data_IF_372870388744
#
_entry.id   IF_372870388744
#
_cell.length_a   1.000
_cell.length_b   1.000
_cell.length_c   1.000
_cell.angle_alpha   90.00
_cell.angle_beta   90.00
_cell.angle_gamma   90.00
#
_symmetry.space_group_name_H-M   'P 1'
#
loop_
_entity.id
_entity.type
_entity.pdbx_description
1 polymer ?
#
# COMPACT_ATOMS: atom_id res chain seq x y z
N UNK A 1 -2.86 -24.67 3.55
CA UNK A 1 -1.91 -24.32 2.45
C UNK A 1 -1.57 -22.64 2.45
N UNK A 2 -0.48 -22.29 2.00
CA UNK A 2 0.03 -21.06 2.31
C UNK A 2 -0.14 -20.13 1.34
N UNK A 3 -0.47 -18.79 1.27
CA UNK A 3 -1.21 -18.01 0.26
C UNK A 3 -0.34 -16.43 1.10
N UNK A 4 -0.57 -16.25 -0.31
CA UNK A 4 0.06 -14.60 -0.80
C UNK A 4 -0.72 -13.89 -1.38
N UNK A 5 -0.97 -12.51 -0.37
CA UNK A 5 -2.18 -11.79 -0.63
C UNK A 5 -1.31 -11.06 -1.51
N UNK A 6 -1.70 -10.23 -2.73
CA UNK A 6 -0.72 -9.61 -3.81
C UNK A 6 -1.09 -8.08 -3.82
N UNK A 7 -2.38 -7.38 -3.21
CA UNK A 7 -2.84 -6.82 -3.13
C UNK A 7 -3.75 -6.50 -2.17
N UNK A 8 -3.61 -5.70 -1.01
CA UNK A 8 -4.55 -5.27 0.18
C UNK A 8 -4.61 -3.99 0.43
N UNK A 9 -5.74 -3.63 0.91
CA UNK A 9 -6.11 -2.17 1.56
C UNK A 9 -6.02 -2.11 3.17
N UNK A 10 -5.23 -2.35 3.63
CA UNK A 10 -5.63 -3.05 5.07
C UNK A 10 -4.89 -1.52 6.32
N UNK A 11 -5.16 -0.62 5.44
CA UNK A 11 -4.88 1.12 5.98
C UNK A 11 -6.19 1.59 5.96
N UNK A 12 -7.42 1.17 5.60
CA UNK A 12 -8.46 2.00 5.36
C UNK A 12 -8.79 2.38 6.91
N UNK A 13 -10.07 3.28 6.43
CA UNK A 13 -10.18 3.95 8.28
C UNK A 13 -10.94 2.54 9.17
N UNK A 14 -12.18 2.14 7.99
CA UNK A 14 -12.97 0.48 8.25
C UNK A 14 -11.91 -0.45 8.96
N UNK A 15 -10.51 -0.62 9.20
CA UNK A 15 -9.98 -1.31 9.65
C UNK A 15 -9.19 -1.13 10.66
N UNK A 16 -8.94 0.22 11.06
CA UNK A 16 -8.06 0.71 11.69
C UNK A 16 -8.39 0.41 13.95
N UNK A 17 -10.08 0.34 13.79
CA UNK A 17 -10.49 -0.10 15.37
C UNK A 17 -10.13 -1.92 15.28
N UNK A 18 -9.98 -2.73 14.61
CA UNK A 18 -9.68 -4.03 14.56
C UNK A 18 -8.60 -4.53 14.14
N UNK A 19 -7.54 -3.95 13.37
CA UNK A 19 -6.37 -4.81 12.46
C UNK A 19 -5.83 -5.49 13.27
N UNK A 20 -5.74 -6.01 14.47
CA UNK A 20 -5.14 -7.27 14.99
C UNK A 20 -6.04 -8.45 14.93
N UNK A 21 -7.19 -7.91 15.19
CA UNK A 21 -8.20 -8.75 14.67
C UNK A 21 -8.11 -9.39 13.81
N UNK A 22 -7.59 -8.50 12.32
CA UNK A 22 -7.45 -8.48 10.80
C UNK A 22 -6.65 -9.57 10.85
N UNK A 23 -5.43 -9.31 11.50
CA UNK A 23 -4.66 -9.77 11.49
C UNK A 23 -4.44 -11.51 12.25
N UNK A 24 -5.40 -11.77 12.71
CA UNK A 24 -5.40 -13.32 13.48
C UNK A 24 -5.59 -13.78 12.36
N UNK A 25 -6.99 -13.03 11.55
CA UNK A 25 -7.91 -14.25 10.61
C UNK A 25 -6.95 -14.23 9.63
N UNK A 26 -6.22 -13.40 9.27
CA UNK A 26 -5.73 -13.43 8.06
C UNK A 26 -4.26 -15.03 7.54
N UNK A 27 -3.64 -14.52 9.58
CA UNK A 27 -2.47 -15.77 9.25
C UNK A 27 -3.43 -17.07 9.74
N UNK A 28 -4.68 -17.11 10.51
CA UNK A 28 -5.49 -18.44 10.53
C UNK A 28 -5.92 -18.93 9.26
N UNK A 29 -6.06 -17.85 8.18
CA UNK A 29 -6.74 -18.57 7.01
C UNK A 29 -5.19 -18.96 6.13
N UNK A 30 -4.17 -18.95 5.87
CA UNK A 30 -3.08 -19.13 6.07
C UNK A 30 -2.20 -18.22 4.85
N UNK A 31 -2.35 -17.00 5.15
CA UNK A 31 -2.09 -15.64 4.20
C UNK A 31 -0.89 -15.42 5.12
N UNK A 32 0.62 -15.79 4.76
CA UNK A 32 1.71 -16.06 5.25
C UNK A 32 2.84 -14.79 4.75
N UNK A 33 1.88 -13.69 3.34
CA UNK A 33 2.54 -12.39 3.21
C UNK A 33 1.66 -11.56 2.80
N UNK A 34 1.39 -10.45 2.81
CA UNK A 34 0.42 -9.34 2.05
C UNK A 34 1.35 -8.19 1.44
N UNK A 35 0.63 -7.99 0.36
CA UNK A 35 1.21 -6.24 -0.31
C UNK A 35 0.51 -5.54 -0.17
N UNK A 36 0.41 -4.15 0.81
CA UNK A 36 0.00 -3.19 0.54
C UNK A 36 -0.29 -2.41 -0.80
N UNK A 37 -1.02 -1.86 -1.49
CA UNK A 37 -0.98 -1.79 -3.27
C UNK A 37 -0.33 -0.51 -3.20
N UNK A 38 -1.16 0.47 -2.32
CA UNK A 38 -0.63 2.13 -2.89
C UNK A 38 -0.32 2.84 -1.42
N UNK A 39 0.70 3.36 -1.48
CA UNK A 39 0.98 4.05 -0.20
C UNK A 39 1.27 5.54 -1.16
N UNK A 40 0.82 6.60 -1.13
CA UNK A 40 0.97 8.02 -1.61
C UNK A 40 2.51 8.47 -0.55
N UNK A 41 3.25 9.08 -1.06
CA UNK A 41 4.35 9.41 -0.63
C UNK A 41 3.94 9.69 1.04
N UNK A 42 3.13 11.44 0.86
CA UNK A 42 2.41 11.87 2.52
C UNK A 42 2.21 10.30 3.31
N UNK A 43 1.62 9.76 3.23
CA UNK A 43 0.80 8.20 4.17
C UNK A 43 2.59 7.84 4.26
N UNK A 44 3.74 7.65 3.75
CA UNK A 44 5.04 6.41 4.18
C UNK A 44 5.10 6.01 5.27
N UNK A 45 5.43 7.36 6.29
CA UNK A 45 5.75 6.84 7.42
C UNK A 45 4.58 5.86 8.23
N UNK A 46 2.98 6.41 8.24
CA UNK A 46 1.85 5.35 8.92
C UNK A 46 1.90 4.09 8.50
N UNK A 47 2.42 3.73 6.90
CA UNK A 47 2.75 2.81 6.32
C UNK A 47 3.89 1.30 7.37
N UNK A 48 4.90 2.33 7.40
CA UNK A 48 6.04 1.87 8.06
C UNK A 48 6.11 1.12 9.52
N UNK A 49 4.88 2.29 10.32
CA UNK A 49 4.73 1.55 11.56
C UNK A 49 3.71 0.59 11.59
N UNK A 50 2.90 0.23 10.31
CA UNK A 50 1.87 -0.83 10.37
C UNK A 50 2.86 -2.05 10.07
N UNK A 51 3.79 -2.00 9.29
CA UNK A 51 4.45 -3.17 8.51
C UNK A 51 5.66 -3.78 10.18
N UNK A 52 6.19 -2.59 10.57
CA UNK A 52 6.63 -2.92 11.75
C UNK A 52 6.28 -3.41 12.48
N UNK A 53 4.79 -3.38 12.85
CA UNK A 53 3.98 -4.29 13.49
C UNK A 53 3.59 -5.47 12.90
N UNK A 54 3.44 -5.63 11.85
CA UNK A 54 3.12 -7.08 11.04
C UNK A 54 4.01 -7.15 10.05
N UNK A 55 5.14 -7.95 10.61
CA UNK A 55 6.87 -8.32 9.21
C UNK A 55 6.27 -9.16 8.12
N UNK A 56 5.11 -9.72 8.39
CA UNK A 56 4.28 -9.82 7.04
C UNK A 56 3.76 -9.11 6.02
N UNK A 57 3.72 -7.96 6.20
CA UNK A 57 3.34 -6.79 5.65
C UNK A 57 4.40 -6.39 4.85
N UNK A 58 4.37 -6.40 2.89
CA UNK A 58 5.47 -5.50 2.28
C UNK A 58 4.31 -4.46 1.87
N UNK A 59 4.94 -3.65 0.72
CA UNK A 59 3.62 -2.47 0.70
C UNK A 59 4.76 -1.75 -1.37
N UNK A 60 3.45 -0.99 -1.45
CA UNK A 60 3.85 -0.27 -2.85
C UNK A 60 3.99 0.98 -2.50
N UNK A 61 4.85 1.91 -3.10
CA UNK A 61 4.60 3.57 -3.08
C UNK A 61 4.77 3.96 -4.75
N UNK A 62 3.54 5.06 -4.64
CA UNK A 62 3.45 5.20 -6.10
C UNK A 62 1.83 6.27 -5.96
N UNK A 63 1.44 6.43 -7.01
CA UNK A 63 0.42 7.34 -6.94
C UNK A 63 -1.12 6.82 -8.03
N UNK A 64 -2.10 7.29 -7.49
CA UNK A 64 -3.08 6.40 -7.88
C UNK A 64 -3.88 7.08 -9.15
N UNK A 65 -4.16 6.01 -10.35
CA UNK A 65 -4.50 6.77 -11.55
C UNK A 65 -5.94 8.12 -11.16
N UNK A 66 -6.57 7.93 -10.28
CA UNK A 66 -7.79 9.01 -9.91
C UNK A 66 -7.06 10.03 -9.53
N UNK A 67 -5.93 10.71 -8.82
CA UNK A 67 -5.17 11.34 -8.28
C UNK A 67 -3.72 11.58 -9.22
N UNK A 68 -4.27 11.78 -10.71
CA UNK A 68 -3.31 12.45 -11.82
C UNK A 68 -3.17 13.57 -11.11
N UNK A 69 -3.87 14.47 -11.10
CA UNK A 69 -3.54 15.83 -10.88
C UNK A 69 -2.91 17.08 -9.68
N UNK A 70 -2.38 15.30 -9.30
CA UNK A 70 -1.28 15.64 -8.02
C UNK A 70 0.49 15.81 -8.31
N UNK A 71 -0.17 15.13 -9.65
CA UNK A 71 1.61 14.47 -10.19
C UNK A 71 2.71 15.66 -10.44
N UNK A 72 3.96 15.14 -10.12
CA UNK A 72 4.60 16.46 -10.25
C UNK A 72 5.83 15.65 -10.68
N UNK A 73 6.76 16.37 -11.25
CA UNK A 73 8.61 15.60 -11.35
C UNK A 73 9.48 15.34 -10.11
N UNK A 74 8.61 16.72 -9.08
CA UNK A 74 9.23 16.56 -8.01
C UNK A 74 8.83 15.11 -6.74
N UNK A 75 7.33 14.51 -7.41
CA UNK A 75 6.62 14.20 -6.82
C UNK A 75 7.17 12.25 -7.31
N UNK A 76 7.65 12.49 -8.60
CA UNK A 76 8.19 11.25 -9.14
C UNK A 76 9.48 10.67 -9.16
N UNK A 77 10.21 12.01 -7.74
CA UNK A 77 11.41 12.02 -7.29
C UNK A 77 11.30 11.37 -6.02
N UNK A 78 10.37 12.14 -5.47
CA UNK A 78 10.28 11.91 -3.56
C UNK A 78 9.51 9.94 -3.56
N UNK A 79 8.91 9.45 -4.71
CA UNK A 79 8.34 7.86 -4.82
C UNK A 79 9.65 7.29 -5.29
N UNK A 80 10.57 7.70 -6.30
CA UNK A 80 11.79 7.01 -6.44
C UNK A 80 12.89 6.91 -5.19
N UNK A 81 12.96 7.90 -4.39
CA UNK A 81 13.52 7.82 -3.17
C UNK A 81 12.98 6.97 -2.07
N UNK A 82 11.84 6.92 -1.83
CA UNK A 82 11.37 6.32 -1.04
C UNK A 82 11.09 4.69 -1.19
N UNK A 83 10.88 4.63 -2.53
CA UNK A 83 11.22 3.20 -3.16
C UNK A 83 12.44 2.44 -2.81
N UNK A 84 13.68 3.27 -2.66
CA UNK A 84 14.73 2.84 -2.01
C UNK A 84 15.26 2.73 -0.48
N UNK A 85 14.13 2.98 0.18
CA UNK A 85 14.53 3.47 1.93
C UNK A 85 14.07 2.40 2.79
N UNK A 86 13.11 1.60 2.27
CA UNK A 86 13.06 0.37 2.82
C UNK A 86 12.84 -0.89 1.91
N UNK A 87 12.81 -2.02 2.61
CA UNK A 87 13.59 -3.40 1.69
C UNK A 87 12.23 -4.30 1.78
N UNK A 88 10.92 -3.51 2.44
CA UNK A 88 9.54 -3.68 2.61
C UNK A 88 8.92 -3.39 1.37
N UNK A 89 9.33 -1.96 0.76
CA UNK A 89 8.94 -1.33 -0.76
C UNK A 89 9.09 -2.56 -1.59
N UNK A 90 8.05 -3.34 -1.88
CA UNK A 90 8.49 -4.27 -3.18
C UNK A 90 8.08 -4.22 -4.53
N UNK A 91 7.04 -3.01 -4.44
CA UNK A 91 6.26 -2.10 -5.99
C UNK A 91 6.40 -0.59 -6.26
N UNK A 92 6.31 -0.73 -7.15
CA UNK A 92 5.97 0.92 -7.69
C UNK A 92 4.25 1.07 -7.85
N UNK A 93 3.51 1.58 -6.96
CA UNK A 93 1.98 0.94 -7.58
C UNK A 93 0.86 1.97 -6.10
N UNK A 94 -0.07 1.88 -6.58
CA UNK A 94 -0.70 1.56 -7.13
C UNK A 94 -1.06 2.67 -8.49
N UNK A 95 -0.96 2.32 -9.60
CA UNK A 95 -0.87 3.33 -10.54
C UNK A 95 -0.91 2.37 -11.87
N UNK A 96 -1.89 3.12 -12.73
CA UNK A 96 -2.53 2.55 -13.78
C UNK A 96 -3.09 3.30 -14.60
N UNK A 97 -4.41 3.01 -15.51
CA UNK A 97 -5.08 4.13 -15.99
C UNK A 97 -6.93 3.43 -15.79
N UNK A 98 -7.64 4.34 -15.79
CA UNK A 98 -9.08 4.35 -14.49
C UNK A 98 -9.64 5.31 -15.87
N UNK A 99 -10.52 4.57 -16.53
CA UNK A 99 -11.42 5.47 -18.00
C UNK A 99 -12.73 5.17 -17.24
N UNK A 100 -13.12 4.63 -16.52
CA UNK A 100 -14.19 4.49 -15.36
C UNK A 100 -14.74 5.82 -15.16
N UNK A 101 -13.68 5.94 -13.87
CA UNK A 101 -14.28 7.49 -13.22
C UNK A 101 -13.24 9.09 -13.82
N UNK A 102 -12.41 8.69 -15.03
CA UNK A 102 -11.76 9.75 -15.48
C UNK A 102 -12.77 11.07 -15.90
N UNK A 103 -14.14 11.15 -15.52
CA UNK A 103 -14.66 12.11 -15.74
C UNK A 103 -14.59 12.73 -14.33
N UNK A 104 -14.36 12.07 -13.55
CA UNK A 104 -14.56 13.03 -12.05
C UNK A 104 -13.70 13.86 -11.27
N UNK A 105 -12.48 14.02 -12.36
CA UNK A 105 -10.72 14.09 -12.04
C UNK A 105 -10.77 15.64 -12.21
#
# INVERSE_FOLDING_TARGET
>A
MQLVDTHVHICFDSFQDDLDLVAQRWREAGVIRLVHSCVEPKEFGKFQAIADRFPEVSFAVGLHPLDVDQWTPALGEEIRRLAQSDRRVVAIGETGLDFFKSDQI
#
